data_IF_200842060029
#
_entry.id   IF_200842060029
#
_cell.length_a   1.000
_cell.length_b   1.000
_cell.length_c   1.000
_cell.angle_alpha   90.00
_cell.angle_beta   90.00
_cell.angle_gamma   90.00
#
_symmetry.space_group_name_H-M   'P 1'
#
loop_
_entity.id
_entity.type
_entity.pdbx_description
1 polymer ?
#
# COMPACT_ATOMS: atom_id res chain seq x y z
N UNK A 1 -8.33 -42.06 -23.52
CA UNK A 1 -7.61 -42.16 -22.00
C UNK A 1 -6.19 -41.88 -22.41
N UNK A 2 -6.02 -41.40 -21.36
CA UNK A 2 -4.08 -41.17 -20.99
C UNK A 2 -3.69 -41.96 -21.13
N UNK A 3 -2.52 -42.80 -21.57
CA UNK A 3 -1.34 -43.81 -21.61
C UNK A 3 -0.99 -43.85 -20.21
N UNK A 4 -0.55 -44.94 -19.64
CA UNK A 4 0.31 -45.16 -18.40
C UNK A 4 1.31 -44.38 -18.55
N UNK A 5 2.06 -44.38 -19.02
CA UNK A 5 3.44 -43.08 -18.94
C UNK A 5 2.52 -41.85 -18.39
N UNK A 6 1.73 -40.99 -18.92
CA UNK A 6 1.33 -39.73 -18.55
C UNK A 6 0.85 -39.33 -17.51
N UNK A 7 -0.28 -40.86 -17.09
CA UNK A 7 -1.05 -40.99 -15.41
C UNK A 7 0.51 -41.27 -14.55
N UNK A 8 1.51 -41.95 -14.86
CA UNK A 8 2.80 -42.08 -14.01
C UNK A 8 3.10 -40.41 -13.59
N UNK A 9 3.77 -39.98 -14.88
CA UNK A 9 4.15 -38.42 -14.75
C UNK A 9 2.98 -37.61 -14.09
N UNK A 10 2.13 -37.82 -14.38
CA UNK A 10 0.79 -36.82 -13.69
C UNK A 10 1.16 -37.19 -11.78
N UNK A 11 1.02 -38.22 -11.54
CA UNK A 11 0.89 -38.51 -10.40
C UNK A 11 2.53 -37.87 -9.63
N UNK A 12 3.83 -38.43 -9.92
CA UNK A 12 5.04 -37.83 -9.90
C UNK A 12 5.46 -36.34 -9.62
N UNK A 13 4.91 -35.13 -10.86
CA UNK A 13 5.03 -34.16 -10.91
C UNK A 13 3.73 -33.25 -10.88
N UNK A 14 2.72 -34.37 -10.06
CA UNK A 14 1.26 -33.22 -9.61
C UNK A 14 0.51 -32.52 -10.68
N UNK A 15 0.67 -33.39 -11.80
CA UNK A 15 0.16 -32.32 -12.95
C UNK A 15 -1.57 -33.30 -12.97
N UNK A 16 -2.22 -32.71 -13.54
CA UNK A 16 -3.88 -32.99 -13.47
C UNK A 16 -4.06 -33.29 -15.13
N UNK A 17 -4.59 -34.29 -15.35
CA UNK A 17 -5.32 -35.08 -16.62
C UNK A 17 -7.00 -34.39 -16.56
N UNK A 18 -7.00 -33.49 -17.48
CA UNK A 18 -8.19 -32.98 -17.67
C UNK A 18 -9.09 -33.97 -18.44
N UNK A 19 -10.35 -33.56 -18.57
CA UNK A 19 -11.21 -33.93 -19.67
C UNK A 19 -11.64 -33.39 -20.64
N UNK A 20 -10.80 -32.20 -20.90
CA UNK A 20 -11.05 -31.09 -22.04
C UNK A 20 -12.42 -29.84 -21.56
N UNK A 21 -12.73 -29.94 -20.46
CA UNK A 21 -13.39 -28.90 -20.03
C UNK A 21 -13.06 -28.11 -19.21
N UNK A 22 -13.54 -26.80 -18.99
CA UNK A 22 -12.96 -26.04 -17.90
C UNK A 22 -13.34 -26.45 -16.61
N UNK A 23 -12.17 -26.29 -15.86
CA UNK A 23 -12.06 -27.30 -14.36
C UNK A 23 -11.61 -26.03 -13.43
N UNK A 24 -11.36 -24.82 -13.77
CA UNK A 24 -11.31 -23.80 -12.85
C UNK A 24 -9.46 -23.95 -12.51
N UNK A 25 -8.88 -24.60 -12.56
CA UNK A 25 -7.65 -25.05 -12.52
C UNK A 25 -6.50 -23.97 -12.59
N UNK A 26 -7.17 -22.63 -13.67
CA UNK A 26 -6.19 -21.85 -14.01
C UNK A 26 -6.07 -20.84 -12.97
N UNK A 27 -7.44 -20.41 -12.53
CA UNK A 27 -7.41 -19.86 -10.99
C UNK A 27 -7.17 -20.08 -10.41
N UNK A 28 -6.74 -21.21 -9.88
CA UNK A 28 -6.08 -21.67 -8.63
C UNK A 28 -4.73 -21.48 -8.70
N UNK A 29 -4.23 -21.73 -10.22
CA UNK A 29 -2.85 -21.82 -10.15
C UNK A 29 -2.27 -19.87 -10.28
N UNK A 30 -3.44 -19.36 -10.24
CA UNK A 30 -2.79 -18.39 -10.28
C UNK A 30 -1.97 -17.62 -9.61
N UNK A 31 -0.50 -17.07 -9.28
CA UNK A 31 -0.36 -16.71 -8.15
C UNK A 31 -1.08 -15.59 -7.48
N UNK A 32 -1.28 -15.64 -6.40
CA UNK A 32 -1.50 -13.86 -5.43
C UNK A 32 -1.05 -12.99 -5.87
N UNK A 33 -1.39 -11.90 -6.26
CA UNK A 33 -0.84 -10.67 -6.81
C UNK A 33 -0.79 -9.36 -5.15
N UNK A 34 -1.96 -9.66 -4.91
CA UNK A 34 -2.31 -8.75 -3.51
C UNK A 34 -1.47 -8.08 -3.21
N UNK A 35 -0.29 -8.89 -2.26
CA UNK A 35 0.59 -8.39 -1.49
C UNK A 35 1.67 -7.15 -2.35
N UNK A 36 1.89 -7.79 -3.69
CA UNK A 36 1.95 -6.72 -4.62
C UNK A 36 1.97 -5.78 -5.26
N UNK A 37 0.30 -5.44 -5.16
CA UNK A 37 -0.25 -4.01 -5.00
C UNK A 37 -0.56 -3.63 -4.20
N UNK A 38 -0.68 -4.33 -2.69
CA UNK A 38 -0.53 -2.96 -1.82
C UNK A 38 1.10 -2.36 -1.61
N UNK A 39 2.50 -3.37 -1.72
CA UNK A 39 3.30 -2.41 -1.81
C UNK A 39 3.88 -1.69 -2.80
N UNK A 40 2.85 -1.19 -3.32
CA UNK A 40 3.24 -0.31 -4.63
C UNK A 40 3.58 1.16 -3.78
N UNK A 41 3.25 1.60 -3.00
CA UNK A 41 3.85 2.48 -2.08
C UNK A 41 4.64 2.09 -0.81
N UNK A 42 5.98 2.52 -0.51
CA UNK A 42 6.63 1.92 0.34
C UNK A 42 5.87 2.86 2.01
N UNK A 43 6.11 1.79 3.33
CA UNK A 43 5.46 2.98 4.42
C UNK A 43 6.33 3.68 4.14
N UNK A 44 6.31 4.96 4.71
CA UNK A 44 7.38 6.06 5.28
C UNK A 44 8.06 5.90 6.93
N UNK A 45 9.32 6.54 7.12
CA UNK A 45 9.68 5.38 7.73
C UNK A 45 9.28 6.46 9.65
N UNK A 46 8.62 7.31 9.36
CA UNK A 46 7.84 7.79 10.36
C UNK A 46 7.03 7.12 11.06
N UNK A 47 6.02 5.85 9.76
CA UNK A 47 5.25 5.35 10.70
C UNK A 47 5.62 3.92 11.29
N UNK A 48 7.20 3.57 10.84
CA UNK A 48 7.71 2.51 11.54
C UNK A 48 8.11 2.46 12.57
N UNK A 49 9.40 3.67 13.06
CA UNK A 49 9.68 3.98 13.75
C UNK A 49 9.06 4.99 15.13
N UNK A 50 8.60 4.63 16.52
CA UNK A 50 8.17 5.66 16.65
C UNK A 50 8.82 6.57 17.51
N UNK A 51 10.49 6.13 17.49
CA UNK A 51 11.02 6.92 18.05
C UNK A 51 12.07 7.98 16.79
N UNK A 52 11.66 7.45 15.51
CA UNK A 52 12.29 8.85 14.31
C UNK A 52 11.87 10.08 14.21
N UNK A 53 13.20 10.69 14.32
CA UNK A 53 12.66 12.04 14.81
C UNK A 53 12.86 12.81 13.31
N UNK A 54 11.82 13.31 12.43
CA UNK A 54 11.66 13.83 11.06
C UNK A 54 12.89 15.19 10.83
N UNK A 55 13.52 15.45 10.51
CA UNK A 55 14.26 16.60 10.38
C UNK A 55 13.43 17.30 9.49
N UNK A 56 12.30 17.28 8.38
CA UNK A 56 11.99 18.14 8.09
C UNK A 56 10.33 18.82 9.18
N UNK A 57 10.01 18.12 9.81
CA UNK A 57 9.21 17.95 10.78
C UNK A 57 9.31 19.20 11.61
N UNK A 58 10.63 19.04 11.91
CA UNK A 58 10.98 19.68 13.27
C UNK A 58 11.60 21.15 12.63
N UNK A 59 12.13 21.37 11.73
CA UNK A 59 11.96 22.72 10.82
C UNK A 59 10.86 23.23 10.73
N UNK A 60 10.15 22.40 10.09
CA UNK A 60 8.77 22.82 9.77
C UNK A 60 7.87 23.76 11.41
N UNK A 61 8.01 22.81 12.61
CA UNK A 61 7.68 22.98 13.88
C UNK A 61 7.72 24.95 13.82
N UNK A 62 9.82 24.60 14.06
CA UNK A 62 10.75 25.79 14.45
C UNK A 62 10.42 27.14 13.84
N UNK A 63 9.68 26.27 12.28
CA UNK A 63 9.14 27.57 11.20
C UNK A 63 8.33 28.29 12.04
N UNK A 64 7.16 27.76 12.00
CA UNK A 64 5.65 27.66 12.67
C UNK A 64 5.77 28.73 13.90
N UNK A 65 6.36 28.14 14.59
CA UNK A 65 6.97 28.93 16.21
C UNK A 65 7.10 30.64 15.89
N UNK A 66 8.21 30.46 14.80
CA UNK A 66 8.60 31.81 14.57
C UNK A 66 7.86 32.59 13.96
N UNK A 67 6.77 32.41 12.86
CA UNK A 67 5.95 33.11 12.73
C UNK A 67 4.79 33.34 13.05
N UNK A 68 4.11 32.32 14.19
CA UNK A 68 3.13 32.61 15.19
C UNK A 68 3.73 33.76 16.46
N UNK A 69 5.20 33.57 16.61
CA UNK A 69 5.82 34.99 18.23
C UNK A 69 5.56 36.33 16.68
N UNK A 70 6.14 36.65 15.47
CA UNK A 70 5.86 37.60 14.65
C UNK A 70 4.11 38.13 14.47
N UNK A 71 3.40 37.46 15.21
CA UNK A 71 1.77 37.65 14.32
C UNK A 71 1.64 37.24 13.08
N UNK A 72 2.22 36.54 12.67
CA UNK A 72 2.57 36.27 10.90
C UNK A 72 2.18 34.64 10.93
N UNK A 73 1.24 34.12 11.63
CA UNK A 73 1.16 32.73 11.60
C UNK A 73 -0.04 32.71 11.11
N UNK A 74 -0.61 31.30 10.53
CA UNK A 74 -2.00 31.03 9.91
C UNK A 74 -2.82 31.46 11.02
N UNK A 75 -4.17 32.39 10.00
CA UNK A 75 -5.42 32.60 11.38
C UNK A 75 -5.79 31.14 11.85
N UNK A 76 -6.82 31.02 12.76
CA UNK A 76 -7.43 30.39 13.09
C UNK A 76 -8.82 30.01 11.84
N UNK A 77 -8.96 28.80 11.35
CA UNK A 77 -9.73 28.47 10.29
C UNK A 77 -11.34 28.99 10.76
N UNK A 78 -11.74 29.84 9.77
CA UNK A 78 -13.14 30.72 9.91
C UNK A 78 -12.54 32.23 10.09
N UNK A 79 -11.61 32.60 10.85
CA UNK A 79 -11.17 34.04 11.13
C UNK A 79 -10.70 34.36 9.97
N UNK A 80 -10.21 34.16 8.76
CA UNK A 80 -10.46 35.06 7.62
C UNK A 80 -10.52 35.86 7.00
N UNK A 81 -10.30 36.98 5.75
CA UNK A 81 -10.73 37.98 5.15
C UNK A 81 -12.32 37.45 5.15
N UNK A 82 -13.08 36.86 5.35
CA UNK A 82 -13.87 36.55 5.02
C UNK A 82 -15.10 36.51 6.22
N UNK A 83 -14.65 36.33 7.65
CA UNK A 83 -14.74 36.51 8.86
C UNK A 83 -15.72 37.10 8.99
N UNK A 84 -15.66 38.31 8.24
CA UNK A 84 -15.86 39.81 8.81
C UNK A 84 -17.14 40.63 7.79
N UNK A 85 -17.44 39.52 6.85
CA UNK A 85 -18.89 39.56 5.68
C UNK A 85 -19.91 39.25 6.72
N UNK A 86 -19.93 38.59 7.58
CA UNK A 86 -21.24 38.56 8.18
C UNK A 86 -21.68 39.87 8.49
#
# INVERSE_FOLDING_TARGET
>A
MAGNVVQAAARIFGNVIGNGLQSGRKVLTQKIIGQKIVEWYPTPMQDVDPCFDDPSEKRRILKLERLKRRGKGAPKKGHGKRASKK
#
